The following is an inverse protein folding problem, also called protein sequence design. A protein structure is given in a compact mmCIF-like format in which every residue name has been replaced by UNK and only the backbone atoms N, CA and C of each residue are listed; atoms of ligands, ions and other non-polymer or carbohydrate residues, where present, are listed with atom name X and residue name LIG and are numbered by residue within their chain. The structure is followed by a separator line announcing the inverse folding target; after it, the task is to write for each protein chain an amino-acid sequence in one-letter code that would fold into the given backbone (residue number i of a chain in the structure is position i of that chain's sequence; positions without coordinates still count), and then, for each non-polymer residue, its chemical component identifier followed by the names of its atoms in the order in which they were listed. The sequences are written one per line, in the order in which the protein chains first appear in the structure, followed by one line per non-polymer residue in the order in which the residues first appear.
data_IF_245266602420
#
_entry.id   IF_245266602420
#
_cell.length_a   1.000
_cell.length_b   1.000
_cell.length_c   1.000
_cell.angle_alpha   90.00
_cell.angle_beta   90.00
_cell.angle_gamma   90.00
#
_symmetry.space_group_name_H-M   'P 1'
#
loop_
_entity.id
_entity.type
_entity.pdbx_description
1 polymer ?
#
# COMPACT_ATOMS: atom_id res chain seq x y z
N UNK A 1 -16.32 17.50 -16.75
CA UNK A 1 -14.72 17.60 -16.42
C UNK A 1 -14.11 16.33 -16.17
N UNK A 2 -14.30 15.29 -17.26
CA UNK A 2 -13.07 14.20 -16.72
C UNK A 2 -11.50 14.25 -17.26
N UNK A 3 -11.18 14.90 -16.07
CA UNK A 3 -10.45 15.37 -16.67
C UNK A 3 -8.74 15.91 -15.82
N UNK A 4 -7.80 16.15 -16.23
CA UNK A 4 -6.45 15.92 -15.71
C UNK A 4 -6.37 16.76 -14.11
N UNK A 5 -7.28 16.99 -13.48
CA UNK A 5 -7.21 17.55 -11.90
C UNK A 5 -7.73 16.57 -11.32
N UNK A 6 -8.47 15.72 -12.11
CA UNK A 6 -9.04 14.02 -11.05
C UNK A 6 -7.61 13.17 -11.13
N UNK A 7 -7.08 13.21 -12.24
CA UNK A 7 -5.98 12.51 -12.54
C UNK A 7 -4.93 12.72 -11.18
N UNK A 8 -4.57 14.24 -11.28
CA UNK A 8 -3.66 14.13 -10.70
C UNK A 8 -4.13 14.13 -8.77
N UNK A 9 -4.95 14.50 -8.57
CA UNK A 9 -5.52 14.05 -7.07
C UNK A 9 -5.32 12.24 -6.82
N UNK A 10 -6.26 11.96 -7.48
CA UNK A 10 -6.05 10.20 -7.70
C UNK A 10 -4.70 10.27 -7.28
N UNK A 11 -4.00 10.08 -8.38
CA UNK A 11 -2.31 10.32 -8.01
C UNK A 11 -1.73 10.91 -7.00
N UNK A 12 -2.33 12.19 -6.42
CA UNK A 12 -1.20 12.14 -5.04
C UNK A 12 -1.28 11.33 -4.24
N UNK A 13 -2.48 10.71 -4.22
CA UNK A 13 -3.06 9.94 -2.80
C UNK A 13 -2.28 8.68 -3.02
N UNK A 14 -2.27 8.19 -4.06
CA UNK A 14 -1.27 6.31 -4.72
C UNK A 14 -0.13 6.67 -4.76
N UNK A 15 0.21 7.70 -4.63
CA UNK A 15 1.88 8.15 -4.65
C UNK A 15 2.16 7.91 -3.02
N UNK A 16 1.16 8.94 -1.92
CA UNK A 16 1.85 8.86 -0.81
C UNK A 16 1.40 7.45 0.00
N UNK A 17 0.77 6.61 -0.17
CA UNK A 17 0.58 5.67 0.34
C UNK A 17 1.43 4.79 -0.52
N UNK A 18 1.82 4.61 -1.75
CA UNK A 18 3.00 3.92 -2.11
C UNK A 18 4.34 4.12 -1.71
N UNK A 19 4.39 5.43 -1.01
CA UNK A 19 5.58 5.96 -0.17
C UNK A 19 5.56 4.97 1.48
N UNK A 20 4.60 4.96 1.62
CA UNK A 20 4.31 4.58 3.01
C UNK A 20 4.41 2.60 3.16
N UNK A 21 4.12 2.70 1.85
CA UNK A 21 4.30 0.93 1.64
C UNK A 21 5.83 0.51 1.22
N UNK A 22 6.59 1.59 0.67
CA UNK A 22 7.91 0.98 0.69
C UNK A 22 8.46 1.17 2.08
N UNK A 23 8.32 2.29 2.54
CA UNK A 23 9.24 2.56 4.13
C UNK A 23 8.15 0.91 5.07
N UNK A 24 6.82 0.45 4.63
CA UNK A 24 6.76 -0.61 5.69
C UNK A 24 7.81 -1.68 5.21
N UNK A 25 7.87 -2.28 4.06
CA UNK A 25 8.46 -3.36 3.71
C UNK A 25 10.05 -2.72 3.80
N UNK A 26 10.45 -1.74 3.78
CA UNK A 26 12.13 -1.42 4.52
C UNK A 26 11.80 -2.04 6.26
N UNK A 27 11.06 -1.77 6.76
CA UNK A 27 10.80 -2.24 8.12
C UNK A 27 10.62 -3.25 8.59
N UNK A 28 9.90 -3.88 7.77
CA UNK A 28 9.69 -5.19 7.47
C UNK A 28 11.00 -6.46 7.40
N UNK A 29 12.21 -5.84 6.54
CA UNK A 29 13.73 -5.97 6.07
C UNK A 29 14.50 -5.82 7.24
N UNK A 30 14.47 -4.68 7.85
CA UNK A 30 15.17 -4.17 9.26
C UNK A 30 14.78 -5.01 10.11
N UNK A 31 13.67 -5.41 10.64
CA UNK A 31 13.32 -6.26 11.79
C UNK A 31 14.00 -7.81 11.28
N UNK A 32 13.69 -8.14 10.24
CA UNK A 32 13.52 -9.39 10.02
C UNK A 32 15.83 -10.09 9.94
N UNK A 33 15.90 -9.00 9.55
CA UNK A 33 17.64 -8.72 9.36
C UNK A 33 18.42 -8.63 10.96
N UNK A 34 17.58 -9.00 11.78
CA UNK A 34 17.88 -8.50 13.70
C UNK A 34 17.12 -10.25 14.43
N UNK A 35 16.95 -11.11 13.31
CA UNK A 35 16.27 -12.29 13.62
C UNK A 35 17.29 -13.10 13.63
N UNK A 36 18.33 -13.91 14.32
CA UNK A 36 18.73 -15.58 14.32
C UNK A 36 18.89 -15.80 13.15
N UNK A 37 18.92 -15.93 12.19
CA UNK A 37 19.13 -16.85 11.02
C UNK A 37 19.22 -18.46 11.28
N UNK A 38 18.03 -19.42 11.39
CA UNK A 38 18.24 -20.43 11.47
C UNK A 38 18.76 -21.26 9.75
N UNK A 39 20.04 -21.32 9.50
CA UNK A 39 20.71 -21.70 8.48
C UNK A 39 20.77 -21.28 6.87
N UNK A 40 19.74 -20.69 6.47
CA UNK A 40 19.72 -19.52 5.39
C UNK A 40 20.39 -18.29 5.36
N UNK A 41 21.19 -17.54 4.81
CA UNK A 41 21.31 -16.47 5.15
C UNK A 41 20.71 -15.09 4.53
N UNK A 42 21.15 -13.61 5.42
CA UNK A 42 20.12 -12.83 5.22
C UNK A 42 20.32 -12.26 3.58
N UNK A 43 20.36 -12.71 2.69
CA UNK A 43 20.65 -12.79 1.39
C UNK A 43 18.41 -13.10 0.82
N UNK A 44 18.24 -13.76 0.96
CA UNK A 44 17.15 -14.27 0.65
C UNK A 44 15.73 -13.50 1.07
N UNK A 45 16.33 -12.85 2.48
CA UNK A 45 15.06 -11.66 2.83
C UNK A 45 14.61 -10.71 2.14
N UNK A 46 15.73 -9.89 1.23
CA UNK A 46 15.63 -8.70 0.97
C UNK A 46 15.31 -8.88 -0.04
N UNK A 47 15.74 -9.94 -1.18
CA UNK A 47 15.29 -9.94 -2.34
C UNK A 47 14.16 -10.59 -2.04
N UNK A 48 13.46 -11.40 -1.52
CA UNK A 48 12.22 -11.30 -1.16
C UNK A 48 10.95 -10.12 -1.07
N UNK A 49 11.39 -8.73 -0.65
CA UNK A 49 10.85 -7.90 -0.14
C UNK A 49 11.14 -7.06 -1.49
N UNK A 50 12.18 -7.46 -2.30
CA UNK A 50 11.80 -6.59 -3.92
C UNK A 50 10.93 -6.97 -4.87
N UNK A 51 11.07 -8.71 -4.80
CA UNK A 51 9.86 -9.57 -5.10
C UNK A 51 8.29 -9.03 -5.05
N UNK A 52 8.16 -9.03 -3.59
CA UNK A 52 6.72 -8.21 -3.35
C UNK A 52 6.61 -7.14 -3.39
N UNK A 53 7.86 -6.04 -3.80
CA UNK A 53 7.14 -4.65 -3.90
C UNK A 53 7.16 -5.01 -5.45
N UNK A 54 7.63 -5.87 -6.44
CA UNK A 54 7.64 -5.65 -7.85
C UNK A 54 8.57 -4.94 -8.29
N UNK A 55 9.82 -4.78 -7.88
CA UNK A 55 11.07 -3.74 -8.29
C UNK A 55 12.35 -4.40 -8.00
N UNK A 56 11.90 -6.16 -8.08
CA UNK A 56 13.17 -6.68 -8.38
C UNK A 56 13.97 -6.88 -9.49
N UNK A 57 13.32 -6.56 -10.62
CA UNK A 57 13.94 -6.46 -11.84
C UNK A 57 14.46 -5.42 -12.26
N UNK A 58 13.95 -4.01 -11.90
CA UNK A 58 15.01 -2.77 -11.74
C UNK A 58 15.58 -2.94 -10.83
N UNK A 59 15.71 -3.18 -9.96
CA UNK A 59 17.03 -3.22 -8.63
C UNK A 59 17.72 -4.29 -9.82
N UNK A 60 17.64 -5.17 -9.68
CA UNK A 60 19.03 -6.45 -10.54
C UNK A 60 19.85 -5.64 -11.56
N UNK A 61 18.57 -4.93 -12.60
CA UNK A 61 19.73 -4.44 -13.83
C UNK A 61 20.61 -2.79 -12.74
N UNK A 62 20.31 -2.64 -12.01
CA UNK A 62 20.84 -1.29 -11.66
C UNK A 62 22.38 -1.55 -10.84
N UNK A 63 21.87 -2.53 -9.49
CA UNK A 63 22.71 -3.10 -8.36
C UNK A 63 23.29 -4.15 -8.31
N UNK A 64 22.41 -5.09 -9.34
CA UNK A 64 22.99 -6.72 -8.88
C UNK A 64 22.58 -7.01 -7.80
N UNK A 65 23.80 -7.68 -7.13
CA UNK A 65 23.18 -8.53 -6.35
C UNK A 65 22.59 -8.22 -4.99
N UNK A 66 21.51 -8.24 -4.36
CA UNK A 66 20.50 -8.01 -3.19
C UNK A 66 21.36 -7.91 -1.92
N UNK A 67 22.01 -6.81 -1.67
CA UNK A 67 22.87 -6.24 -0.86
C UNK A 67 22.11 -5.29 -0.03
N UNK A 68 21.73 -5.23 1.53
CA UNK A 68 20.81 -4.63 2.07
C UNK A 68 20.82 -3.06 2.07
N UNK A 69 21.78 -2.38 2.44
CA UNK A 69 22.11 -0.75 1.54
C UNK A 69 22.29 -0.91 0.65
N UNK A 70 21.98 -1.57 -0.84
CA UNK A 70 21.75 -1.18 -1.78
C UNK A 70 20.19 -0.76 -2.33
N UNK A 71 19.84 -2.11 -1.01
CA UNK A 71 18.08 -2.03 -1.26
C UNK A 71 17.24 -1.33 -0.68
N UNK A 72 17.90 -0.58 0.71
CA UNK A 72 17.41 0.57 1.48
C UNK A 72 17.72 1.78 0.82
N UNK A 73 18.62 2.44 -0.20
CA UNK A 73 18.84 3.30 -1.58
C UNK A 73 18.05 3.17 -2.48
N UNK A 74 17.73 1.87 -2.79
CA UNK A 74 17.19 1.92 -4.07
C UNK A 74 15.25 1.98 -3.56
N UNK A 75 15.06 1.40 -2.42
CA UNK A 75 13.38 1.63 -2.29
C UNK A 75 13.20 2.90 -1.78
N UNK A 76 14.30 3.59 -0.96
CA UNK A 76 13.78 5.03 -0.37
C UNK A 76 14.20 6.43 -1.41
N UNK A 77 15.64 6.06 -1.19
CA UNK A 77 16.55 7.35 -1.93
C UNK A 77 16.13 7.34 -3.89
N UNK A 78 15.85 6.53 -4.34
CA UNK A 78 16.88 6.18 -6.09
C UNK A 78 15.28 6.88 -6.64
N UNK A 79 15.60 7.57 -7.08
CA UNK A 79 14.98 8.32 -8.38
C UNK A 79 14.82 7.69 -9.75
N UNK A 80 15.23 6.96 -10.03
CA UNK A 80 15.39 5.95 -10.84
C UNK A 80 14.40 4.81 -10.65
N UNK A 81 14.08 4.26 -9.51
CA UNK A 81 12.60 3.80 -9.14
C UNK A 81 11.84 4.26 -9.10
N UNK A 82 10.39 4.76 -9.87
CA UNK A 82 9.43 5.18 -9.84
C UNK A 82 8.58 5.19 -8.34
N UNK A 83 8.46 3.69 -7.91
CA UNK A 83 8.14 4.14 -6.09
C UNK A 83 8.83 4.40 -5.46
N UNK A 84 9.90 4.37 -5.64
CA UNK A 84 11.07 4.81 -4.14
C UNK A 84 9.93 5.66 -3.55
N UNK A 85 10.34 5.90 -2.03
CA UNK A 85 10.13 6.66 -1.01
C UNK A 85 10.03 8.28 -1.62
N UNK A 86 11.12 9.08 -2.41
CA UNK A 86 11.39 9.87 -3.02
C UNK A 86 10.74 10.59 -3.80
N UNK A 87 11.08 9.40 -4.90
CA UNK A 87 10.05 9.44 -6.29
C UNK A 87 8.51 9.65 -5.99
N UNK A 88 8.16 9.03 -4.92
CA UNK A 88 6.40 8.75 -4.77
C UNK A 88 6.13 10.56 -4.22
N UNK A 89 7.31 11.09 -3.04
CA UNK A 89 6.47 11.86 -2.38
C UNK A 89 6.98 13.21 -3.67
N UNK A 90 8.14 13.31 -4.19
CA UNK A 90 7.98 14.47 -4.58
C UNK A 90 7.08 14.48 -5.97
N UNK A 91 6.33 13.26 -7.14
CA UNK A 91 5.69 12.95 -7.56
C UNK A 91 4.55 13.46 -7.17
N UNK A 92 4.10 13.26 -5.96
CA UNK A 92 2.72 13.76 -5.43
C UNK A 92 2.50 15.55 -4.76
N UNK A 93 3.91 16.05 -4.46
CA UNK A 93 3.94 16.78 -4.25
C UNK A 93 3.71 17.83 -6.03
N UNK A 94 4.53 17.57 -6.80
CA UNK A 94 4.12 18.55 -8.47
C UNK A 94 2.84 17.83 -8.55
N UNK A 95 2.31 16.95 -8.66
CA UNK A 95 0.84 16.70 -9.02
C UNK A 95 0.01 17.33 -8.06
N UNK A 96 0.37 17.56 -6.54
CA UNK A 96 -0.32 18.76 -5.91
C UNK A 96 0.10 20.35 -6.57
N UNK A 97 0.51 20.23 -6.94
CA UNK A 97 0.86 21.86 -7.26
C UNK A 97 0.08 22.23 -8.91
N UNK A 98 -0.02 20.94 -9.46
CA UNK A 98 -0.58 21.43 -10.61
C UNK A 98 -1.81 21.28 -10.79
N UNK A 99 -2.22 20.83 -9.54
CA UNK A 99 -4.23 21.36 -9.07
C UNK A 99 -4.32 22.16 -7.84
N UNK A 100 -3.45 22.98 -7.37
CA UNK A 100 -2.83 24.08 -6.05
C UNK A 100 -4.12 24.41 -6.10
N UNK A 101 -5.02 24.86 -7.03
CA UNK A 101 -7.01 25.16 -6.39
C UNK A 101 -7.55 24.58 -6.52
N UNK A 102 -7.50 22.94 -6.55
CA UNK A 102 -8.48 22.05 -5.97
C UNK A 102 -8.50 21.13 -4.73
N UNK A 103 -6.70 21.59 -4.00
CA UNK A 103 -6.39 21.30 -2.88
C UNK A 103 -6.80 22.18 -1.63
N UNK A 104 -6.82 22.06 -0.64
CA UNK A 104 -6.55 22.79 0.78
C UNK A 104 -5.42 23.48 1.01
N UNK A 105 -5.45 24.81 1.69
CA UNK A 105 -3.66 24.89 1.98
C UNK A 105 -3.37 23.73 3.21
N UNK A 106 -3.88 23.04 3.94
CA UNK A 106 -3.27 22.30 5.04
C UNK A 106 -2.99 21.11 4.07
N UNK A 107 -3.59 20.44 2.94
CA UNK A 107 -3.25 19.84 2.64
C UNK A 107 -2.01 19.64 1.49
N UNK A 108 -1.69 21.46 0.95
CA UNK A 108 -0.68 21.39 -0.03
C UNK A 108 0.79 21.42 0.86
N UNK A 109 0.57 22.29 2.48
CA UNK A 109 1.41 22.64 3.45
C UNK A 109 2.16 21.04 3.99
N UNK A 110 1.11 20.15 3.92
CA UNK A 110 1.49 18.76 4.44
C UNK A 110 2.33 18.41 2.90
N UNK A 111 2.14 18.83 1.82
CA UNK A 111 2.84 17.76 0.60
C UNK A 111 4.11 18.34 0.77
N UNK A 112 4.24 19.64 1.08
CA UNK A 112 5.57 20.86 0.54
C UNK A 112 6.28 21.12 1.42
N UNK A 113 6.09 20.12 2.96
CA UNK A 113 6.65 20.07 4.05
C UNK A 113 7.24 18.95 3.91
N UNK A 114 6.71 17.69 3.53
CA UNK A 114 7.53 16.86 3.25
C UNK A 114 8.36 16.75 1.87
N UNK A 115 8.42 17.17 1.15
CA UNK A 115 8.87 17.57 0.23
C UNK A 115 10.44 17.94 0.48
N UNK A 116 9.99 19.44 1.50
CA UNK A 116 11.08 19.69 2.06
C UNK A 116 11.88 19.00 3.16
N UNK A 117 11.30 18.48 3.53
CA UNK A 117 12.19 17.53 5.14
C UNK A 117 12.78 16.74 4.21
N UNK A 118 12.36 16.14 3.08
CA UNK A 118 13.45 15.12 1.90
C UNK A 118 14.59 15.74 1.50
N UNK A 119 14.66 16.81 1.36
CA UNK A 119 15.94 17.65 0.83
C UNK A 119 16.62 17.81 1.75
N UNK A 120 16.67 17.94 3.22
CA UNK A 120 17.32 18.09 4.57
C UNK A 120 17.87 16.81 4.75
N UNK A 121 16.66 15.75 4.42
CA UNK A 121 17.41 14.44 4.62
C UNK A 121 18.52 14.17 3.48
N UNK A 122 18.26 14.31 2.17
CA UNK A 122 19.52 14.21 1.11
C UNK A 122 20.50 14.89 1.57
N UNK A 123 21.18 15.74 2.37
CA UNK A 123 21.91 16.71 2.18
C UNK A 123 22.94 16.68 3.55
N UNK A 124 22.08 15.34 4.30
CA UNK A 124 22.93 14.49 5.49
C UNK A 124 23.95 13.09 4.41
N UNK A 125 24.56 12.57 5.09
CA UNK A 125 25.12 11.12 4.55
C UNK A 125 24.32 10.71 4.79
N UNK A 126 24.16 9.63 4.00
CA UNK A 126 23.09 8.39 4.60
C UNK A 126 23.22 6.99 5.61
N UNK A 127 24.76 7.40 6.26
CA UNK A 127 25.31 6.88 7.07
C UNK A 127 25.13 7.71 8.48
N UNK A 128 24.48 8.70 8.29
CA UNK A 128 23.72 9.61 9.93
C UNK A 128 22.25 8.66 9.92
N UNK A 129 21.43 8.28 8.99
CA UNK A 129 19.96 7.76 9.20
C UNK A 129 20.34 6.48 9.36
N UNK A 130 19.12 6.29 10.77
CA UNK A 130 19.09 4.98 11.05
C UNK A 130 17.44 4.63 10.17
N UNK A 131 17.35 3.54 9.20
CA UNK A 131 16.60 2.67 8.12
C UNK A 131 14.63 3.00 8.88
N UNK A 132 14.60 2.64 10.40
CA UNK A 132 13.83 2.67 10.83
C UNK A 132 12.79 4.41 11.45
N UNK A 133 13.93 5.33 11.24
CA UNK A 133 13.55 6.22 11.99
C UNK A 133 12.80 7.35 10.45
N UNK A 134 13.90 7.02 9.38
CA UNK A 134 13.05 7.31 8.06
C UNK A 134 11.80 6.87 7.76
N UNK A 135 11.46 5.70 8.19
CA UNK A 135 9.98 4.28 7.80
C UNK A 135 8.97 5.20 8.88
N UNK A 136 9.23 5.23 9.95
CA UNK A 136 8.67 6.31 11.15
C UNK A 136 8.27 7.50 10.68
N UNK A 137 9.07 8.25 10.18
CA UNK A 137 9.00 9.85 9.27
C UNK A 137 7.97 10.28 8.23
N UNK A 138 8.13 8.44 6.93
CA UNK A 138 7.55 8.42 6.21
C UNK A 138 5.18 7.89 6.39
N UNK A 139 5.51 7.67 7.34
CA UNK A 139 4.28 6.97 8.26
C UNK A 139 3.63 8.56 8.80
N UNK A 140 4.24 9.32 9.53
CA UNK A 140 3.70 10.26 10.43
C UNK A 140 3.31 11.06 8.96
N UNK A 141 4.25 11.69 7.87
CA UNK A 141 4.05 11.82 6.82
C UNK A 141 2.39 11.62 6.07
N UNK A 142 2.47 10.62 5.83
CA UNK A 142 1.11 9.85 5.31
C UNK A 142 0.17 9.64 6.38
N UNK A 143 -0.06 9.97 7.38
CA UNK A 143 -0.70 10.12 8.83
C UNK A 143 -1.66 11.27 8.63
N UNK A 144 -0.62 12.67 8.44
CA UNK A 144 -0.71 14.00 8.07
C UNK A 144 -1.28 14.24 7.43
N UNK A 145 -0.77 13.49 5.95
CA UNK A 145 -1.71 13.95 5.23
C UNK A 145 -3.39 13.57 4.50
N UNK A 146 -3.78 12.24 4.79
CA UNK A 146 -5.22 11.84 5.46
C UNK A 146 -5.50 12.54 6.77
N UNK A 147 -5.22 13.22 8.11
CA UNK A 147 -5.67 14.02 8.15
C UNK A 147 -6.07 15.09 7.79
N UNK A 148 -5.25 15.76 6.71
CA UNK A 148 -5.35 17.19 6.27
C UNK A 148 -6.20 17.09 4.93
N UNK A 149 -6.64 16.20 4.50
CA UNK A 149 -7.54 15.44 3.78
C UNK A 149 -9.22 15.86 3.94
N UNK A 150 -8.99 14.74 5.32
CA UNK A 150 -10.54 14.56 6.16
C UNK A 150 -10.95 15.36 6.76
N UNK A 151 -10.18 16.51 7.26
CA UNK A 151 -9.96 17.53 8.14
C UNK A 151 -10.36 19.05 7.50
N UNK A 152 -9.88 18.88 6.46
CA UNK A 152 -10.27 20.20 5.25
C UNK A 152 -11.35 20.37 4.36
N UNK A 153 -11.00 19.17 3.71
CA UNK A 153 -11.72 19.30 2.04
C UNK A 153 -12.80 19.16 2.44
N UNK A 154 -13.78 19.74 1.42
CA UNK A 154 -14.69 19.87 1.28
C UNK A 154 -15.18 17.98 0.65
N UNK A 155 -16.40 17.54 0.67
CA UNK A 155 -16.78 16.20 0.46
C UNK A 155 -17.31 16.54 -0.91
N UNK A 156 -16.49 16.67 -2.17
CA UNK A 156 -16.79 16.68 -3.33
C UNK A 156 -15.99 15.99 -4.11
N UNK A 157 -15.77 15.84 -5.03
CA UNK A 157 -15.54 14.96 -6.36
C UNK A 157 -13.60 14.78 -6.56
N UNK A 158 -13.30 15.91 -5.72
CA UNK A 158 -11.91 15.93 -5.19
C UNK A 158 -11.17 15.24 -4.28
N UNK A 159 -12.13 14.85 -3.28
CA UNK A 159 -11.95 14.61 -2.21
C UNK A 159 -12.10 13.41 -1.94
N UNK A 160 -13.10 12.69 -2.91
CA UNK A 160 -13.74 11.40 -3.62
C UNK A 160 -12.45 11.04 -4.49
N UNK A 161 -11.92 11.50 -5.33
CA UNK A 161 -11.05 11.27 -6.08
C UNK A 161 -9.40 10.58 -5.26
N UNK A 162 -9.06 11.48 -4.08
CA UNK A 162 -8.23 10.95 -3.55
C UNK A 162 -8.27 10.16 -2.68
N UNK A 163 -9.26 9.83 -2.05
CA UNK A 163 -9.56 8.65 -1.04
C UNK A 163 -9.72 7.60 -1.47
N UNK A 164 -10.23 7.64 -3.16
CA UNK A 164 -10.37 6.27 -4.14
C UNK A 164 -8.79 6.12 -4.31
N UNK A 165 -8.08 7.05 -4.49
CA UNK A 165 -6.85 6.73 -5.09
C UNK A 165 -6.15 5.96 -4.09
N UNK A 166 -6.03 6.82 -2.48
CA UNK A 166 -5.80 6.05 -1.61
C UNK A 166 -6.15 4.36 -0.99
N UNK A 167 -7.21 4.30 -1.47
CA UNK A 167 -8.15 2.62 -1.30
C UNK A 167 -7.79 1.65 -1.55
N UNK A 168 -7.85 2.28 -3.35
CA UNK A 168 -7.30 1.36 -4.54
C UNK A 168 -5.46 0.69 -4.64
N UNK A 169 -4.45 1.94 -3.72
CA UNK A 169 -3.58 1.42 -3.87
C UNK A 169 -2.73 1.04 -2.26
N UNK A 170 -4.16 1.22 -1.20
CA UNK A 170 -3.90 0.12 -0.39
C UNK A 170 -4.25 -1.24 -0.74
N UNK A 171 -5.27 -1.41 -1.08
CA UNK A 171 -5.49 -2.60 -1.55
C UNK A 171 -4.86 -3.54 -2.12
N UNK A 172 -4.35 -3.05 -3.11
CA UNK A 172 -2.65 -3.83 -3.76
C UNK A 172 -1.88 -3.65 -2.86
N UNK A 173 -1.14 -2.58 -2.36
CA UNK A 173 -0.03 -2.82 -1.29
C UNK A 173 0.19 -3.67 -0.39
N UNK A 174 -1.32 -3.89 0.61
CA UNK A 174 -1.11 -4.36 1.38
C UNK A 174 -1.55 -6.28 0.76
N UNK A 175 -2.04 -6.20 -0.30
CA UNK A 175 -1.48 -7.59 -0.90
C UNK A 175 -0.19 -8.18 -0.70
N UNK A 176 0.51 -6.99 -1.74
CA UNK A 176 2.07 -7.51 -1.72
C UNK A 176 2.49 -7.50 -0.25
N UNK A 177 2.57 -6.77 0.20
CA UNK A 177 3.01 -6.86 1.77
C UNK A 177 2.93 -8.37 2.50
N UNK A 178 1.69 -8.73 2.15
CA UNK A 178 1.24 -10.38 2.31
C UNK A 178 1.66 -11.01 2.38
N UNK A 179 1.85 -11.44 0.75
CA UNK A 179 2.30 -11.75 -0.18
C UNK A 179 3.97 -12.15 -0.07
N UNK A 180 4.79 -10.96 0.66
CA UNK A 180 5.78 -11.11 1.46
C UNK A 180 5.97 -12.70 2.29
N UNK A 181 4.94 -13.09 3.02
CA UNK A 181 4.79 -14.68 3.28
C UNK A 181 5.30 -15.72 2.59
N UNK A 182 5.10 -15.42 1.42
CA UNK A 182 5.23 -16.26 0.42
C UNK A 182 6.55 -16.60 -0.02
N UNK A 183 7.59 -15.30 -0.26
CA UNK A 183 8.90 -15.26 -0.53
C UNK A 183 9.46 -15.19 0.83
N UNK A 184 9.58 -14.70 1.66
CA UNK A 184 10.82 -14.67 2.76
C UNK A 184 10.44 -15.80 3.34
N UNK A 185 9.61 -16.28 3.30
CA UNK A 185 8.83 -17.08 4.90
C UNK A 185 8.31 -18.59 4.87
N UNK A 186 8.48 -19.21 3.07
CA UNK A 186 8.13 -20.63 3.34
C UNK A 186 9.16 -21.82 3.17
N UNK A 187 9.95 -22.03 3.50
CA UNK A 187 10.91 -22.72 3.31
C UNK A 187 10.77 -24.27 3.29
N UNK A 188 9.08 -24.88 3.82
CA UNK A 188 9.06 -25.88 3.57
C UNK A 188 7.36 -26.29 3.85
N UNK A 189 6.47 -26.95 3.38
CA UNK A 189 5.35 -27.24 4.46
C UNK A 189 5.20 -27.34 5.56
N UNK A 190 6.15 -28.29 5.40
CA UNK A 190 6.51 -29.39 7.00
C UNK A 190 6.58 -27.81 8.13
N UNK A 191 7.30 -26.56 8.28
CA UNK A 191 7.20 -25.78 9.03
C UNK A 191 5.54 -24.99 9.33
N UNK A 192 5.08 -24.81 8.25
CA UNK A 192 3.80 -24.08 8.98
C UNK A 192 2.95 -24.26 10.05
N UNK A 193 3.07 -23.21 11.31
CA UNK A 193 2.47 -23.30 12.42
C UNK A 193 3.69 -23.26 13.70
N UNK A 194 4.74 -23.43 12.99
CA UNK A 194 6.07 -23.16 13.81
C UNK A 194 6.31 -22.15 14.61
N UNK A 195 7.42 -22.43 15.44
CA UNK A 195 6.99 -20.80 16.15
C UNK A 195 7.97 -19.66 15.12
N UNK A 196 8.49 -20.02 14.79
CA UNK A 196 9.32 -19.25 13.25
C UNK A 196 8.33 -18.22 12.34
N UNK A 197 7.21 -19.40 11.95
CA UNK A 197 6.19 -18.82 11.04
C UNK A 197 5.46 -18.61 11.85
N UNK A 198 4.90 -18.25 13.51
CA UNK A 198 4.42 -17.23 14.00
C UNK A 198 5.17 -16.28 14.12
N UNK A 199 6.32 -16.18 14.47
CA UNK A 199 7.15 -14.98 14.93
C UNK A 199 6.76 -13.91 13.55
N UNK A 200 7.35 -14.57 12.27
CA UNK A 200 6.88 -13.84 10.99
C UNK A 200 5.90 -13.21 10.49
N UNK A 201 4.43 -13.78 10.83
CA UNK A 201 3.48 -13.18 10.76
C UNK A 201 3.09 -12.41 12.27
N UNK A 202 3.74 -11.64 13.33
CA UNK A 202 3.79 -11.08 14.10
C UNK A 202 4.79 -9.82 13.49
N UNK A 203 5.65 -10.11 12.45
CA UNK A 203 6.74 -9.07 12.12
C UNK A 203 5.77 -8.12 11.02
N UNK A 204 5.21 -8.99 10.46
CA UNK A 204 3.83 -8.99 9.27
C UNK A 204 2.92 -7.58 10.01
N UNK A 205 2.06 -8.29 11.00
CA UNK A 205 1.09 -7.70 11.71
C UNK A 205 1.91 -5.83 12.24
N UNK A 206 3.17 -6.18 12.92
CA UNK A 206 4.16 -4.89 13.00
C UNK A 206 3.59 -3.82 12.38
N UNK A 207 4.36 -4.28 11.16
CA UNK A 207 4.68 -3.90 9.71
C UNK A 207 3.57 -2.75 9.73
N UNK A 208 2.36 -3.82 9.69
CA UNK A 208 1.10 -3.02 9.23
C UNK A 208 0.49 -2.10 10.56
N UNK A 209 1.24 -2.26 10.90
CA UNK A 209 0.86 -1.66 12.64
C UNK A 209 -0.40 -1.93 13.37
N UNK A 210 -0.39 -3.18 13.03
CA UNK A 210 -1.76 -3.71 13.21
C UNK A 210 -2.23 -4.99 14.35
N UNK A 211 -1.00 -5.19 15.02
CA UNK A 211 -0.90 -5.95 15.77
C UNK A 211 -1.51 -6.27 16.95
N UNK A 212 -1.43 -5.04 17.76
CA UNK A 212 -2.50 -4.38 18.80
C UNK A 212 -3.82 -4.74 18.30
N UNK A 213 -4.41 -3.94 17.44
CA UNK A 213 -5.49 -4.25 16.76
C UNK A 213 -6.01 -5.85 16.88
N UNK A 214 -4.91 -6.72 16.14
CA UNK A 214 -5.36 -7.69 15.68
C UNK A 214 -5.57 -8.68 17.35
N UNK A 215 -5.26 -8.70 18.34
CA UNK A 215 -4.75 -9.04 19.71
C UNK A 215 -6.49 -8.86 20.36
N UNK A 216 -6.89 -7.23 19.92
CA UNK A 216 -8.17 -6.91 20.15
C UNK A 216 -8.98 -7.24 19.57
N UNK A 217 -8.70 -7.45 18.04
CA UNK A 217 -10.20 -8.89 17.49
C UNK A 217 -10.30 -10.25 17.65
N UNK A 218 -9.31 -10.56 17.52
CA UNK A 218 -9.23 -12.34 17.85
C UNK A 218 -8.82 -13.07 18.87
N UNK A 219 -7.97 -11.82 19.88
CA UNK A 219 -7.84 -12.85 21.28
C UNK A 219 -6.57 -14.13 21.44
N UNK A 220 -6.33 -14.26 22.12
CA UNK A 220 -5.56 -15.37 22.59
C UNK A 220 -4.52 -15.86 21.45
N UNK A 221 -4.20 -17.08 21.24
CA UNK A 221 -3.05 -17.12 20.71
C UNK A 221 -3.63 -16.74 19.06
N UNK A 222 -2.21 -16.54 18.38
CA UNK A 222 -1.61 -16.22 17.25
C UNK A 222 -1.86 -17.75 16.27
N UNK A 223 -2.52 -17.64 15.40
CA UNK A 223 -3.05 -18.42 13.98
C UNK A 223 -2.44 -18.01 12.80
N UNK A 224 -2.30 -18.60 11.37
CA UNK A 224 -1.80 -18.03 10.41
C UNK A 224 -3.50 -17.80 9.76
N UNK A 225 -4.50 -18.85 10.31
CA UNK A 225 -6.11 -18.31 10.18
C UNK A 225 -6.72 -17.39 10.22
N UNK A 226 -6.43 -17.13 11.66
CA UNK A 226 -7.07 -15.68 12.16
C UNK A 226 -6.04 -14.90 11.39
N UNK A 227 -4.71 -14.70 11.32
CA UNK A 227 -4.25 -13.81 10.96
C UNK A 227 -4.51 -13.61 9.05
N UNK A 228 -4.42 -14.54 8.34
CA UNK A 228 -5.51 -14.10 7.25
C UNK A 228 -6.88 -13.65 6.60
N UNK A 229 -7.68 -14.07 8.23
CA UNK A 229 -8.69 -13.31 7.92
C UNK A 229 -8.81 -12.14 8.47
N UNK A 230 -7.91 -11.94 9.58
CA UNK A 230 -8.01 -10.20 9.90
C UNK A 230 -7.01 -9.29 8.73
N UNK A 231 -6.28 -9.81 7.92
CA UNK A 231 -5.63 -8.75 7.02
C UNK A 231 -6.42 -8.77 5.58
N UNK A 232 -7.45 -9.82 5.31
CA UNK A 232 -7.65 -9.96 4.31
C UNK A 232 -9.58 -10.16 4.25
N UNK A 233 -9.88 -10.90 5.24
CA UNK A 233 -11.54 -10.59 5.22
C UNK A 233 -12.16 -10.11 6.57
N UNK A 234 -11.42 -9.13 7.36
CA UNK A 234 -11.72 -8.50 8.79
C UNK A 234 -11.88 -7.48 7.78
N UNK A 235 -13.82 -7.05 8.20
CA UNK A 235 -14.36 -5.22 8.19
C UNK A 235 -13.25 -4.31 8.85
N UNK A 236 -13.53 -4.89 10.36
CA UNK A 236 -12.91 -3.47 11.06
C UNK A 236 -11.49 -3.41 10.95
N UNK A 237 -10.21 -4.04 10.23
CA UNK A 237 -9.29 -4.07 10.22
C UNK A 237 -9.03 -2.90 9.20
N UNK A 238 -8.45 -1.73 9.29
CA UNK A 238 -8.42 -0.37 8.57
C UNK A 238 -7.56 -0.48 6.98
N UNK A 239 -6.60 -1.53 7.20
CA UNK A 239 -5.82 -2.03 6.19
C UNK A 239 -5.96 -3.08 5.54
N UNK A 240 -6.99 -4.37 6.04
CA UNK A 240 -7.75 -5.35 5.34
C UNK A 240 -7.89 -5.15 4.05
N UNK A 241 -7.70 -6.06 2.84
CA UNK A 241 -7.95 -6.58 1.50
C UNK A 241 -10.04 -5.85 1.73
N UNK A 242 -10.71 -6.55 2.32
CA UNK A 242 -11.67 -6.22 2.28
C UNK A 242 -12.23 -4.60 2.34
N UNK A 243 -11.67 -4.23 3.96
CA UNK A 243 -11.70 -2.82 4.18
C UNK A 243 -11.15 -1.76 3.20
N UNK A 244 -10.38 -1.80 2.31
CA UNK A 244 -9.91 -1.58 1.36
C UNK A 244 -10.83 -1.08 0.49
N UNK A 245 -11.14 -2.37 0.00
CA UNK A 245 -11.93 -2.75 -1.47
C UNK A 245 -13.65 -1.86 -0.83
N UNK A 246 -13.60 -2.26 0.26
CA UNK A 246 -15.32 -1.68 0.28
C UNK A 246 -15.13 0.30 0.83
N UNK A 247 -13.71 0.89 1.05
CA UNK A 247 -13.44 2.14 0.76
C UNK A 247 -13.47 2.69 -0.86
N UNK A 248 -12.76 1.80 -1.57
CA UNK A 248 -13.43 2.18 -2.99
C UNK A 248 -14.36 2.31 -3.28
N UNK A 249 -15.02 1.12 -3.39
CA UNK A 249 -16.71 1.35 -3.79
C UNK A 249 -16.84 2.04 -3.12
N UNK A 250 -17.01 2.66 -1.95
CA UNK A 250 -17.75 3.73 -1.17
C UNK A 250 -17.05 4.94 -2.13
N UNK A 251 -16.40 5.48 -2.02
CA UNK A 251 -15.77 6.62 -2.81
C UNK A 251 -16.56 6.86 -4.97
N UNK A 252 -16.51 5.72 -4.96
CA UNK A 252 -17.24 5.30 -6.53
C UNK A 252 -18.35 5.72 -6.49
N UNK A 253 -19.25 5.27 -5.80
CA UNK A 253 -20.98 5.55 -5.52
C UNK A 253 -20.82 6.56 -5.05
N UNK A 254 -20.32 7.61 -3.87
CA UNK A 254 -20.28 9.18 -3.87
C UNK A 254 -20.44 10.23 -5.11
N UNK A 255 -18.77 9.39 -6.05
CA UNK A 255 -18.11 10.07 -7.50
C UNK A 255 -19.94 9.82 -8.43
N UNK A 256 -20.19 8.69 -8.35
CA UNK A 256 -21.73 8.17 -8.73
C UNK A 256 -22.66 9.43 -8.68
N UNK A 257 -22.95 9.36 -7.26
CA UNK A 257 -23.81 10.77 -6.63
C UNK A 257 -23.42 11.74 -7.34
N UNK A 258 -22.15 12.53 -7.26
CA UNK A 258 -21.81 13.74 -7.39
C UNK A 258 -22.48 13.77 -9.14
N UNK A 259 -22.11 12.75 -9.67
CA UNK A 259 -21.70 13.37 -11.02
C UNK A 259 -23.21 12.79 -11.60
N UNK A 260 -24.33 12.56 -11.13
CA UNK A 260 -25.66 12.48 -11.22
C UNK A 260 -25.97 11.26 -11.98
N UNK A 261 -25.15 10.39 -11.91
CA UNK A 261 -25.25 9.27 -12.87
C UNK A 261 -26.28 8.11 -11.94
N UNK A 262 -26.73 7.29 -12.86
CA UNK A 262 -27.74 6.50 -12.33
C UNK A 262 -27.00 4.93 -11.90
N UNK A 263 -27.40 5.06 -10.30
CA UNK A 263 -26.72 4.21 -9.47
C UNK A 263 -26.39 2.82 -9.72
N UNK A 264 -25.37 2.22 -9.62
CA UNK A 264 -24.60 0.74 -9.85
C UNK A 264 -24.46 0.28 -11.39
N UNK A 265 -24.50 2.07 -12.32
CA UNK A 265 -24.34 1.64 -13.75
C UNK A 265 -22.65 1.65 -14.27
N UNK A 266 -21.95 2.64 -13.47
CA UNK A 266 -20.65 2.42 -13.88
C UNK A 266 -19.94 1.65 -14.13
N UNK A 267 -19.35 1.05 -15.20
CA UNK A 267 -18.25 0.07 -14.91
C UNK A 267 -17.36 -0.14 -13.54
N UNK A 268 -16.89 0.56 -13.19
CA UNK A 268 -15.60 0.59 -12.04
C UNK A 268 -16.95 0.80 -10.84
N UNK A 269 -17.91 0.85 -10.68
CA UNK A 269 -18.56 0.80 -9.20
C UNK A 269 -19.23 -0.47 -9.33
N UNK A 270 -19.74 -1.33 -10.78
CA UNK A 270 -20.12 -2.72 -10.86
C UNK A 270 -19.01 -3.50 -10.65
N UNK A 271 -17.88 -3.27 -11.04
CA UNK A 271 -16.75 -4.20 -10.83
C UNK A 271 -15.93 -4.49 -9.78
N UNK A 272 -16.52 -2.89 -8.54
CA UNK A 272 -16.03 -3.04 -6.87
C UNK A 272 -16.78 -3.33 -6.15
N UNK A 273 -17.85 -3.82 -6.75
CA UNK A 273 -19.12 -4.33 -5.98
C UNK A 273 -18.87 -5.92 -6.26
N UNK A 274 -18.86 -6.10 -7.48
CA UNK A 274 -18.39 -7.74 -7.75
C UNK A 274 -17.32 -8.37 -7.07
N UNK A 275 -15.95 -7.29 -6.75
CA UNK A 275 -15.08 -7.58 -5.79
C UNK A 275 -15.50 -8.08 -3.87
N UNK A 276 -16.56 -6.62 -3.82
CA UNK A 276 -16.78 -6.72 -2.78
C UNK A 276 -17.77 -7.98 -2.51
N UNK A 277 -18.52 -8.35 -3.40
CA UNK A 277 -19.30 -10.01 -3.01
C UNK A 277 -18.91 -10.85 -3.06
N UNK A 278 -17.45 -11.13 -3.43
CA UNK A 278 -16.70 -12.44 -4.11
C UNK A 278 -16.21 -12.00 -2.17
N UNK A 279 -14.92 -11.00 -1.86
CA UNK A 279 -14.90 -11.13 -0.51
C UNK A 279 -15.37 -11.07 0.75
N UNK A 280 -16.76 -11.38 0.70
CA UNK A 280 -18.03 -11.07 1.70
C UNK A 280 -18.07 -12.65 1.43
N UNK A 281 -18.22 -13.77 0.42
CA UNK A 281 -18.78 -15.26 0.35
C UNK A 281 -17.75 -15.28 0.72
N UNK A 282 -16.20 -15.76 0.62
CA UNK A 282 -14.96 -16.07 0.52
C UNK A 282 -14.53 -16.40 2.18
N UNK A 283 -13.81 -17.21 2.14
CA UNK A 283 -13.63 -18.18 3.51
C UNK A 283 -12.01 -18.28 3.91
N UNK A 284 -11.77 -18.40 5.12
CA UNK A 284 -10.42 -18.77 5.01
C UNK A 284 -9.79 -19.79 4.38
N UNK A 285 -10.49 -20.46 4.83
CA UNK A 285 -10.43 -22.22 4.20
C UNK A 285 -9.59 -22.37 2.42
N UNK A 286 -10.99 -21.57 2.18
CA UNK A 286 -10.96 -21.82 0.69
C UNK A 286 -9.65 -20.44 0.00
N UNK A 287 -9.07 -19.98 0.71
CA UNK A 287 -8.01 -19.52 0.91
C UNK A 287 -6.41 -19.99 0.63
N UNK A 288 -6.83 -21.01 1.50
CA UNK A 288 -5.57 -22.18 1.99
C UNK A 288 -5.73 -23.67 1.24
N UNK A 289 -6.91 -23.22 0.53
CA UNK A 289 -6.64 -24.65 -0.58
C UNK A 289 -6.58 -23.98 -1.69
N UNK A 290 -6.79 -22.99 -2.30
CA UNK A 290 -6.43 -21.90 -3.13
C UNK A 290 -5.08 -21.67 -3.39
N UNK A 291 -4.26 -21.31 -1.91
CA UNK A 291 -3.16 -21.40 -1.97
C UNK A 291 -2.77 -19.67 -1.98
N UNK A 292 -2.35 -19.09 -0.71
CA UNK A 292 -2.12 -17.66 -0.18
C UNK A 292 -1.40 -16.86 -1.37
N UNK A 293 -0.59 -17.35 -1.95
CA UNK A 293 0.17 -16.38 -3.23
C UNK A 293 -0.58 -15.92 -3.97
N UNK A 294 -1.36 -17.52 -4.52
CA UNK A 294 -2.37 -17.69 -5.73
C UNK A 294 -3.47 -16.49 -6.06
N UNK A 295 -3.70 -16.55 -4.33
CA UNK A 295 -5.09 -15.73 -4.15
C UNK A 295 -5.05 -14.11 -4.01
N UNK A 296 -3.41 -13.75 -3.62
CA UNK A 296 -2.98 -12.35 -3.70
C UNK A 296 -2.77 -11.76 -4.82
N UNK A 297 -2.25 -13.26 -5.82
CA UNK A 297 -1.55 -12.52 -7.24
C UNK A 297 -2.98 -12.04 -8.11
N UNK A 298 -4.05 -13.04 -7.45
CA UNK A 298 -5.45 -12.68 -8.62
C UNK A 298 -6.24 -11.50 -7.77
N UNK A 299 -5.86 -11.56 -6.69
CA UNK A 299 -7.18 -9.89 -6.14
C UNK A 299 -6.06 -8.92 -6.51
N UNK A 300 -4.41 -8.82 -6.23
CA UNK A 300 -4.19 -7.66 -7.28
C UNK A 300 -4.54 -7.31 -8.37
N UNK A 301 -4.61 -8.18 -9.47
CA UNK A 301 -5.30 -8.47 -11.23
C UNK A 301 -6.57 -7.35 -10.42
N UNK A 302 -7.24 -8.26 -10.03
CA UNK A 302 -8.87 -7.46 -9.80
C UNK A 302 -8.83 -6.16 -9.78
N UNK A 303 -7.32 -5.69 -8.67
CA UNK A 303 -7.14 -4.17 -8.11
C UNK A 303 -7.01 -3.25 -9.53
N UNK A 304 -5.98 -4.03 -10.48
CA UNK A 304 -4.98 -3.49 -11.03
C UNK A 304 -6.66 -3.42 -12.31
N UNK A 305 -7.08 -4.11 -12.65
CA UNK A 305 -8.49 -3.83 -13.93
C UNK A 305 -9.21 -2.85 -12.97
N UNK A 306 -10.36 -2.98 -11.88
CA UNK A 306 -11.04 -1.78 -11.29
C UNK A 306 -9.87 -0.57 -11.34
N UNK A 307 -8.93 -0.10 -10.98
CA UNK A 307 -7.77 0.82 -11.45
C UNK A 307 -8.05 1.10 -12.94
N UNK A 308 -8.08 0.68 -14.03
CA UNK A 308 -7.90 0.95 -15.16
C UNK A 308 -9.27 0.94 -15.79
N UNK A 309 -10.25 0.78 -14.95
CA UNK A 309 -11.68 0.95 -15.49
C UNK A 309 -11.97 2.41 -14.98
N UNK A 310 -11.28 2.69 -13.60
CA UNK A 310 -11.17 3.87 -12.93
C UNK A 310 -10.70 5.29 -14.03
N UNK A 311 -9.47 4.69 -14.21
CA UNK A 311 -8.53 5.55 -15.51
C UNK A 311 -9.38 5.85 -16.74
N UNK A 312 -9.78 4.97 -16.95
CA UNK A 312 -10.78 5.01 -18.46
C UNK A 312 -11.96 6.03 -18.17
N UNK A 313 -13.03 5.68 -17.09
CA UNK A 313 -14.19 5.89 -16.74
C UNK A 313 -14.04 7.59 -16.73
N UNK A 314 -13.00 8.05 -15.67
CA UNK A 314 -12.78 9.26 -14.73
C UNK A 314 -11.83 10.35 -14.95
N UNK A 315 -10.38 9.45 -15.15
CA UNK A 315 -9.55 10.03 -15.72
C UNK A 315 -9.02 10.54 -16.84
N UNK A 316 -9.28 9.60 -18.09
CA UNK A 316 -8.93 10.03 -19.35
C UNK A 316 -9.46 10.85 -19.71
N UNK A 317 -9.22 11.97 -20.48
CA UNK A 317 -10.06 13.29 -20.45
C UNK A 317 -10.76 13.48 -21.82
N UNK A 318 -11.11 11.94 -22.02
CA UNK A 318 -12.35 12.28 -23.05
C UNK A 318 -12.85 12.54 -23.38
N UNK A 319 -13.55 14.06 -23.31
CA UNK A 319 -14.57 14.92 -23.49
C UNK A 319 -15.42 13.86 -24.87
N UNK A 320 -16.48 13.02 -23.80
CA UNK A 320 -18.29 13.06 -25.21
C UNK A 320 -18.65 14.11 -24.67
#
# INVERSE_FOLDING_TARGET
MLSRTAENLFWVARYMERAETMARLLEVGARIALTPSTGHGYRSEWESLLQASGTADGFSEKYGDPVQRNIESYLFFDRDNPSSVISCIERARENARIVRTAITGQVWDTLNTAFQEIRQIERQPRSEWEITELCEWVTRQSALLRGAMDGSMLRNDGFFFMNLGYALERADNTARLIDVKYFVLLPSVEMVGSGLDNYQWQVLLRALQSYRAFHWAYGGELTASKIMHFLILNPASPRSLMSATRKAMHHLDNLESFYEVAPGTGLPQMRAKALMTELNQTKVAEIVDEGLHEFLTRFIGEIGQLTALVQQTYLSGDAR
#
